data_IF_840678695771
#
_entry.id   IF_840678695771
#
_cell.length_a   1.000
_cell.length_b   1.000
_cell.length_c   1.000
_cell.angle_alpha   90.00
_cell.angle_beta   90.00
_cell.angle_gamma   90.00
#
_symmetry.space_group_name_H-M   'P 1'
#
loop_
_entity.id
_entity.type
_entity.pdbx_description
1 polymer ?
#
# COMPACT_ATOMS: atom_id res chain seq x y z
N UNK A 1 -7.89 9.22 29.73
CA UNK A 1 -6.70 8.70 29.82
C UNK A 1 -6.09 7.41 29.38
N UNK A 2 -4.75 7.64 29.05
CA UNK A 2 -3.98 7.16 27.96
C UNK A 2 -3.85 5.52 28.06
N UNK A 3 -4.38 5.46 26.45
CA UNK A 3 -4.62 3.97 26.35
C UNK A 3 -3.14 3.33 26.17
N UNK A 4 -2.55 2.44 26.58
CA UNK A 4 -1.99 1.42 27.13
C UNK A 4 -1.37 0.51 25.46
N UNK A 5 -0.26 0.73 24.78
CA UNK A 5 -0.16 -0.17 23.64
C UNK A 5 -0.42 -1.68 24.05
N UNK A 6 -0.93 -1.70 23.09
CA UNK A 6 -1.14 -3.39 23.19
C UNK A 6 0.21 -4.22 22.81
N UNK A 7 0.72 -5.15 23.77
CA UNK A 7 2.03 -5.82 23.59
C UNK A 7 1.73 -6.60 21.90
N UNK A 8 2.66 -7.07 21.14
CA UNK A 8 2.17 -7.86 19.37
C UNK A 8 3.00 -9.30 20.02
N UNK A 9 1.65 -9.78 20.19
CA UNK A 9 1.40 -11.70 19.63
C UNK A 9 2.22 -11.83 18.73
N UNK A 10 3.26 -12.73 19.43
CA UNK A 10 3.84 -13.56 18.64
C UNK A 10 3.65 -14.24 17.95
N UNK A 11 3.55 -14.01 16.18
CA UNK A 11 3.42 -15.22 15.32
C UNK A 11 4.29 -16.81 15.00
N UNK A 12 3.28 -17.71 14.73
CA UNK A 12 3.61 -19.02 14.70
C UNK A 12 4.86 -18.97 13.91
N UNK A 13 6.01 -19.82 14.49
CA UNK A 13 7.24 -19.77 14.06
C UNK A 13 7.45 -20.65 12.87
N UNK A 14 7.09 -20.32 11.64
CA UNK A 14 8.24 -20.49 10.51
C UNK A 14 9.11 -19.92 9.80
N UNK A 15 10.12 -20.46 9.60
CA UNK A 15 11.38 -19.70 9.21
C UNK A 15 11.06 -19.33 7.84
N UNK A 16 11.32 -17.53 7.71
CA UNK A 16 10.98 -16.99 6.73
C UNK A 16 12.20 -17.59 5.37
N UNK A 17 11.89 -18.12 4.39
CA UNK A 17 12.92 -17.63 3.58
C UNK A 17 13.04 -16.83 3.32
N UNK A 18 14.38 -16.46 3.45
CA UNK A 18 15.39 -15.15 2.76
C UNK A 18 14.77 -14.64 1.45
N UNK A 19 15.22 -15.48 0.21
CA UNK A 19 14.83 -15.12 -0.84
C UNK A 19 13.13 -14.25 -1.36
N UNK A 20 12.24 -14.33 -0.04
CA UNK A 20 11.14 -13.61 -0.33
C UNK A 20 11.25 -12.33 -0.77
N UNK A 21 12.20 -11.92 0.04
CA UNK A 21 12.57 -10.56 0.32
C UNK A 21 13.57 -10.15 -1.18
N UNK A 22 13.56 -11.00 -2.32
CA UNK A 22 13.93 -10.54 -3.14
C UNK A 22 13.39 -9.91 -3.91
N UNK A 23 11.80 -9.77 -3.91
CA UNK A 23 10.91 -9.30 -4.53
C UNK A 23 11.15 -7.86 -4.28
N UNK A 24 11.30 -7.54 -3.22
CA UNK A 24 11.06 -6.70 -2.53
C UNK A 24 12.47 -5.59 -2.81
N UNK A 25 11.87 -4.00 -3.73
CA UNK A 25 12.77 -3.23 -4.53
C UNK A 25 14.05 -2.49 -3.29
N UNK A 26 13.71 -2.43 -1.75
CA UNK A 26 15.01 -2.65 -1.33
C UNK A 26 15.50 -3.28 -0.94
N UNK A 27 15.37 -4.38 -1.20
CA UNK A 27 16.78 -5.55 -0.66
C UNK A 27 16.78 -6.06 -2.43
N UNK A 28 16.84 -5.24 -3.79
CA UNK A 28 16.81 -6.05 -4.94
C UNK A 28 18.45 -6.45 -5.47
N UNK A 29 19.43 -6.00 -4.46
CA UNK A 29 21.09 -5.98 -5.07
C UNK A 29 21.91 -7.05 -3.84
N UNK A 30 20.84 -7.45 -2.74
CA UNK A 30 21.23 -8.43 -1.54
C UNK A 30 21.49 -9.23 -2.36
N UNK A 31 22.60 -10.29 -1.71
CA UNK A 31 23.02 -11.21 -2.00
C UNK A 31 22.53 -12.48 -0.87
N UNK A 32 21.93 -13.70 -1.23
CA UNK A 32 21.49 -14.73 -0.15
C UNK A 32 21.80 -14.42 0.86
N UNK A 33 23.15 -14.36 1.23
CA UNK A 33 23.70 -14.20 2.87
C UNK A 33 23.06 -12.79 3.45
N UNK A 34 23.20 -12.13 2.71
CA UNK A 34 22.98 -10.75 3.79
C UNK A 34 21.26 -10.48 3.67
N UNK A 35 20.46 -11.70 2.56
CA UNK A 35 18.99 -11.24 2.42
C UNK A 35 18.92 -12.29 3.81
N UNK A 36 19.56 -13.49 4.57
CA UNK A 36 19.54 -13.84 5.55
C UNK A 36 19.55 -13.47 6.76
N UNK A 37 20.96 -12.04 7.07
CA UNK A 37 20.92 -11.41 8.02
C UNK A 37 19.90 -10.45 8.35
N UNK A 38 19.45 -10.10 7.19
CA UNK A 38 17.87 -9.23 7.25
C UNK A 38 16.85 -9.62 7.35
N UNK A 39 16.69 -11.18 7.08
CA UNK A 39 15.23 -11.55 8.09
C UNK A 39 15.58 -12.08 9.21
N UNK A 40 16.90 -12.49 10.00
CA UNK A 40 17.32 -12.98 10.90
C UNK A 40 17.26 -11.03 12.21
N UNK A 41 17.66 -10.25 11.41
CA UNK A 41 17.31 -9.14 12.44
C UNK A 41 16.04 -8.51 12.22
N UNK A 42 15.47 -8.67 11.46
CA UNK A 42 13.80 -8.31 11.37
C UNK A 42 12.74 -9.30 12.40
N UNK A 43 11.82 -8.43 13.09
CA UNK A 43 10.35 -9.38 13.92
C UNK A 43 9.50 -9.27 13.11
N UNK A 44 9.00 -10.44 12.66
CA UNK A 44 7.66 -10.76 12.59
C UNK A 44 6.21 -10.55 13.20
N UNK A 45 5.62 -9.73 12.94
CA UNK A 45 4.17 -9.66 14.12
C UNK A 45 2.69 -9.48 12.90
N UNK A 46 1.81 -9.58 13.68
CA UNK A 46 0.29 -9.42 13.35
C UNK A 46 -0.10 -8.51 13.37
N UNK A 47 -0.65 -7.66 12.12
CA UNK A 47 -1.65 -6.21 12.47
C UNK A 47 -2.86 -6.51 11.82
N UNK A 48 -3.87 -6.30 13.09
CA UNK A 48 -5.00 -6.79 13.25
C UNK A 48 -6.18 -6.05 12.07
N UNK A 49 -6.79 -6.49 11.73
CA UNK A 49 -7.53 -5.72 10.51
C UNK A 49 -8.18 -4.17 11.09
N UNK A 50 -8.61 -3.15 10.55
CA UNK A 50 -8.60 -1.53 10.99
C UNK A 50 -7.36 -1.42 12.29
N UNK A 51 -6.44 -1.78 12.37
CA UNK A 51 -5.57 -1.37 13.35
C UNK A 51 -4.49 -0.60 12.47
N UNK A 52 -3.38 0.35 12.70
CA UNK A 52 -2.68 1.28 12.67
C UNK A 52 -1.43 0.16 12.63
N UNK A 53 -0.65 0.05 11.99
CA UNK A 53 0.92 -0.03 11.30
C UNK A 53 1.32 0.89 12.32
N UNK A 54 1.23 2.44 11.98
CA UNK A 54 2.00 3.48 12.36
C UNK A 54 0.72 4.55 11.92
N UNK A 55 0.81 5.71 12.34
CA UNK A 55 0.05 7.02 12.46
C UNK A 55 0.97 7.78 11.49
N UNK A 56 0.38 8.92 11.23
CA UNK A 56 0.89 10.03 10.54
C UNK A 56 1.02 11.33 11.74
N UNK A 57 2.41 12.03 11.46
CA UNK A 57 3.41 12.51 12.37
C UNK A 57 3.77 12.23 13.51
N UNK A 58 3.95 10.68 13.59
CA UNK A 58 4.30 9.74 14.45
C UNK A 58 5.91 9.84 14.00
N UNK A 59 6.75 9.73 15.14
CA UNK A 59 8.21 9.35 14.74
C UNK A 59 8.26 8.11 14.09
N UNK A 60 9.59 8.29 12.71
CA UNK A 60 9.40 7.36 11.82
C UNK A 60 10.78 6.38 12.22
N UNK A 61 10.21 5.27 13.45
CA UNK A 61 11.10 4.85 13.70
C UNK A 61 11.50 3.04 13.42
N UNK A 62 10.54 2.65 12.34
CA UNK A 62 10.71 0.96 11.52
C UNK A 62 10.17 1.00 10.22
N UNK A 63 11.33 0.54 9.72
CA UNK A 63 11.04 -0.20 8.39
C UNK A 63 9.80 -1.52 8.32
N UNK A 64 8.91 -1.66 7.22
CA UNK A 64 8.29 -2.80 7.55
C UNK A 64 8.05 -3.18 6.07
N UNK A 65 8.23 -4.57 6.03
CA UNK A 65 7.76 -5.26 4.68
C UNK A 65 6.84 -6.04 5.09
N UNK A 66 5.46 -6.08 4.34
CA UNK A 66 3.88 -6.98 4.32
C UNK A 66 4.38 -8.33 4.03
N UNK A 67 4.23 -9.09 4.10
CA UNK A 67 4.47 -10.95 3.68
C UNK A 67 3.13 -11.53 3.76
N UNK A 68 2.32 -10.97 4.11
CA UNK A 68 0.73 -11.31 3.85
C UNK A 68 0.07 -10.52 4.44
N UNK A 69 -1.45 -10.44 3.43
CA UNK A 69 -2.31 -9.34 3.90
C UNK A 69 -2.31 -7.78 2.84
N UNK A 70 -2.99 -6.68 3.63
CA UNK A 70 -3.57 -5.43 2.88
C UNK A 70 -3.45 -4.43 4.00
N UNK A 71 -2.27 -3.38 3.77
CA UNK A 71 -2.44 -2.51 4.25
C UNK A 71 -3.31 -1.50 3.60
N UNK A 72 -3.84 -0.20 4.11
CA UNK A 72 -4.04 0.94 3.15
C UNK A 72 -3.08 2.39 3.55
N UNK A 73 -2.35 3.17 2.96
CA UNK A 73 -1.54 4.50 3.17
C UNK A 73 -2.79 5.25 3.04
N UNK A 74 -3.34 6.20 4.29
CA UNK A 74 -4.34 7.32 4.38
C UNK A 74 -3.50 8.54 4.83
N UNK A 75 -3.75 9.29 4.33
CA UNK A 75 -3.60 11.26 4.93
C UNK A 75 -4.48 12.07 5.20
N UNK A 76 -4.41 11.93 6.16
CA UNK A 76 -5.43 13.09 6.78
C UNK A 76 -5.29 14.74 6.46
N UNK A 77 -5.74 15.69 5.94
CA UNK A 77 -6.12 16.92 5.87
C UNK A 77 -6.17 17.68 7.36
N UNK A 78 -6.00 18.85 7.15
CA UNK A 78 -6.36 19.56 8.66
C UNK A 78 -7.52 19.78 8.94
N UNK A 79 -8.26 19.77 7.94
CA UNK A 79 -9.95 19.88 7.72
C UNK A 79 -10.43 18.44 8.54
N UNK A 80 -9.77 17.44 8.26
CA UNK A 80 -10.15 15.91 8.87
C UNK A 80 -10.83 15.29 7.44
N UNK A 81 -10.53 15.61 6.53
CA UNK A 81 -10.76 14.94 5.17
C UNK A 81 -9.78 13.88 5.06
N UNK A 82 -10.04 12.78 4.96
CA UNK A 82 -8.99 11.56 4.05
C UNK A 82 -8.98 11.47 2.51
N UNK A 83 -7.49 11.02 2.64
CA UNK A 83 -7.37 10.57 1.47
C UNK A 83 -6.16 9.16 1.48
N UNK A 84 -6.87 8.31 0.43
CA UNK A 84 -6.32 6.76 0.44
C UNK A 84 -5.20 6.91 -0.77
N UNK A 85 -4.19 7.32 -0.44
CA UNK A 85 -2.94 7.59 -1.19
C UNK A 85 -2.74 6.02 -1.74
N UNK A 86 -2.47 5.18 -1.40
CA UNK A 86 -2.23 3.73 -1.97
C UNK A 86 -2.50 2.47 -0.90
N UNK A 87 -2.52 1.66 -1.76
CA UNK A 87 -2.69 -0.16 -1.11
C UNK A 87 -1.07 -0.33 -0.67
N UNK A 88 -0.55 -1.24 0.12
CA UNK A 88 0.43 -2.17 0.29
C UNK A 88 -0.44 -3.30 0.26
N UNK A 89 0.80 -4.47 -0.12
CA UNK A 89 0.15 -5.68 -0.23
C UNK A 89 1.71 -6.07 -0.34
N UNK A 90 1.59 -7.78 0.14
CA UNK A 90 3.21 -8.78 -0.34
C UNK A 90 4.07 -8.23 -1.08
N UNK A 91 4.91 -8.12 -0.73
CA UNK A 91 6.62 -7.69 -1.33
C UNK A 91 6.42 -6.20 -1.03
N UNK A 92 5.29 -5.49 -0.70
CA UNK A 92 5.67 -4.17 -0.63
C UNK A 92 6.07 -3.24 0.85
N UNK A 93 6.69 -1.90 0.93
CA UNK A 93 7.52 -1.42 1.99
C UNK A 93 6.48 -0.55 2.46
N UNK A 94 6.39 -0.56 4.06
CA UNK A 94 5.96 0.46 4.50
C UNK A 94 7.27 1.35 5.28
N UNK A 95 6.76 2.48 6.10
CA UNK A 95 7.58 3.32 6.65
C UNK A 95 9.46 3.39 6.33
N UNK A 96 9.10 3.46 4.87
CA UNK A 96 10.20 3.84 4.45
C UNK A 96 11.28 5.20 4.95
N UNK A 97 10.44 5.71 5.22
CA UNK A 97 11.13 7.20 5.77
C UNK A 97 12.28 6.80 7.55
N UNK A 98 11.82 5.83 8.28
CA UNK A 98 12.62 5.67 8.81
C UNK A 98 13.80 5.34 8.47
N UNK A 99 14.48 5.08 7.22
CA UNK A 99 15.83 5.01 6.94
C UNK A 99 16.17 6.44 6.48
N UNK A 100 15.50 7.12 6.68
CA UNK A 100 16.29 8.68 6.30
C UNK A 100 16.92 9.14 7.81
N UNK A 101 17.00 8.60 8.90
CA UNK A 101 17.43 8.80 10.27
C UNK A 101 16.58 9.40 10.96
N UNK A 102 17.10 10.00 12.16
CA UNK A 102 16.53 10.04 13.15
C UNK A 102 15.72 11.55 12.62
N UNK A 103 14.73 12.08 13.39
CA UNK A 103 13.87 13.41 13.08
C UNK A 103 12.90 12.94 12.54
N UNK A 104 12.63 12.23 11.35
CA UNK A 104 12.02 11.88 10.67
C UNK A 104 10.47 11.39 11.07
N UNK A 105 9.45 11.85 10.98
CA UNK A 105 7.87 11.55 10.62
C UNK A 105 7.37 10.84 9.97
N UNK A 106 6.02 9.87 9.80
CA UNK A 106 5.57 9.53 8.95
C UNK A 106 4.61 9.99 8.37
N UNK A 107 4.54 10.43 6.93
CA UNK A 107 3.82 11.57 6.01
C UNK A 107 2.11 11.07 5.97
N UNK A 108 1.90 9.77 6.64
CA UNK A 108 0.51 9.45 6.52
C UNK A 108 0.63 8.11 7.51
N UNK A 109 -0.98 7.66 7.94
CA UNK A 109 -0.77 6.79 8.57
C UNK A 109 -1.54 5.39 7.70
N UNK A 110 -0.58 4.46 8.35
CA UNK A 110 -1.00 2.99 7.45
C UNK A 110 -1.68 1.90 8.28
N UNK A 111 -2.91 1.67 7.32
CA UNK A 111 -3.82 0.97 8.47
C UNK A 111 -4.12 -0.57 7.81
N UNK A 112 -4.35 -1.56 8.63
CA UNK A 112 -4.90 -2.85 8.14
C UNK A 112 -5.94 -3.17 7.31
N UNK A 113 -6.15 -3.71 6.15
CA UNK A 113 -7.45 -3.49 5.00
C UNK A 113 -8.32 -5.24 5.83
N UNK A 114 -7.15 -5.65 6.10
CA UNK A 114 -7.68 -7.46 6.36
C UNK A 114 -6.58 -7.78 7.65
N UNK A 115 -5.98 -8.89 7.74
CA UNK A 115 -5.22 -9.46 9.10
C UNK A 115 -4.02 -9.29 7.80
N UNK A 116 -3.03 -8.85 8.52
CA UNK A 116 -1.77 -8.81 7.95
C UNK A 116 -0.55 -9.01 9.37
N UNK A 117 0.39 -10.02 7.93
CA UNK A 117 1.84 -10.27 8.91
C UNK A 117 2.75 -9.22 8.12
N UNK A 118 3.54 -9.03 9.34
CA UNK A 118 4.52 -8.61 8.69
C UNK A 118 5.64 -8.26 9.42
N UNK A 119 7.06 -8.41 8.46
CA UNK A 119 8.32 -8.29 8.91
C UNK A 119 9.01 -6.84 8.77
N UNK A 120 9.47 -6.84 10.15
CA UNK A 120 9.51 -5.57 10.87
C UNK A 120 11.30 -5.03 11.40
N UNK A 121 11.87 -4.01 10.87
CA UNK A 121 13.23 -3.22 11.61
C UNK A 121 13.06 -2.26 12.07
N UNK A 122 13.50 -1.87 13.45
CA UNK A 122 13.47 -0.53 14.08
C UNK A 122 14.73 -0.14 14.32
N UNK A 123 14.98 1.31 14.47
CA UNK A 123 15.88 1.97 15.29
C UNK A 123 17.29 1.42 15.13
N UNK A 124 18.11 1.03 15.87
CA UNK A 124 18.97 0.37 15.85
C UNK A 124 19.59 -0.84 14.83
N UNK A 125 18.55 -1.33 14.65
CA UNK A 125 18.80 -2.76 13.42
C UNK A 125 19.09 -2.17 12.24
N UNK A 126 17.77 -0.64 11.98
CA UNK A 126 17.77 -0.23 10.72
C UNK A 126 19.23 0.59 10.61
N UNK A 127 19.96 0.81 11.48
CA UNK A 127 21.43 2.15 11.11
C UNK A 127 22.38 0.72 10.91
N UNK A 128 22.44 -0.39 12.01
CA UNK A 128 23.42 -1.16 11.46
C UNK A 128 23.09 -2.12 10.65
N UNK A 129 21.94 -2.21 9.79
CA UNK A 129 21.54 -2.72 8.46
C UNK A 129 22.56 -1.70 7.39
N UNK A 130 22.13 -0.31 7.56
CA UNK A 130 22.36 0.59 6.22
C UNK A 130 24.03 0.62 6.76
N UNK A 131 24.65 0.46 7.35
CA UNK A 131 26.42 0.60 7.65
C UNK A 131 26.55 -0.71 6.92
N UNK A 132 26.08 -2.30 7.45
CA UNK A 132 26.59 -3.34 6.73
C UNK A 132 26.26 -3.29 5.39
N UNK A 133 24.87 -2.83 4.90
CA UNK A 133 24.80 -2.96 3.50
C UNK A 133 23.76 -1.53 2.82
N UNK A 134 24.77 -0.35 2.01
CA UNK A 134 24.83 1.18 1.74
C UNK A 134 24.05 0.93 0.66
N UNK A 135 24.17 -0.25 -0.48
CA UNK A 135 22.76 -0.37 -1.50
C UNK A 135 21.38 -0.44 -0.80
N UNK A 136 20.92 -0.18 0.48
CA UNK A 136 19.41 -0.06 1.08
C UNK A 136 19.14 1.37 1.23
N UNK A 137 20.31 2.31 1.37
CA UNK A 137 20.18 3.67 1.07
C UNK A 137 19.83 4.13 -0.39
N UNK A 138 21.00 3.47 -1.53
CA UNK A 138 20.27 3.45 -2.76
C UNK A 138 19.23 3.31 -3.15
N UNK A 139 18.69 2.04 -2.75
CA UNK A 139 17.37 1.46 -3.02
C UNK A 139 16.46 1.88 -2.46
N UNK A 140 16.35 2.75 -1.09
CA UNK A 140 15.51 3.30 -0.47
C UNK A 140 14.97 4.93 -1.19
N UNK A 141 15.99 5.78 -2.10
CA UNK A 141 16.53 7.03 -2.76
C UNK A 141 15.35 6.22 -4.24
N UNK A 142 15.35 4.87 -4.91
CA UNK A 142 14.89 4.90 -5.98
C UNK A 142 13.20 4.32 -5.68
N UNK A 143 12.95 4.16 -4.65
CA UNK A 143 11.71 3.81 -3.79
C UNK A 143 10.81 4.87 -3.61
N UNK A 144 11.70 5.92 -3.04
CA UNK A 144 11.21 7.02 -2.47
C UNK A 144 10.71 8.22 -3.97
N UNK A 145 11.75 8.11 -4.87
CA UNK A 145 11.97 8.46 -6.20
C UNK A 145 10.90 8.08 -7.37
N UNK A 146 10.43 6.70 -7.03
CA UNK A 146 9.10 6.39 -7.67
C UNK A 146 7.62 6.77 -7.04
N UNK A 147 7.64 6.69 -5.86
CA UNK A 147 6.43 7.08 -4.84
C UNK A 147 6.53 9.00 -5.30
N UNK A 148 7.14 9.78 -5.62
CA UNK A 148 7.12 11.05 -5.72
C UNK A 148 6.95 11.29 -6.92
N UNK A 149 7.03 10.08 -8.10
CA UNK A 149 6.35 10.57 -9.80
C UNK A 149 5.06 9.93 -9.38
N UNK A 150 4.59 9.15 -8.93
CA UNK A 150 3.40 8.19 -8.43
C UNK A 150 2.43 9.66 -8.17
N UNK A 151 3.14 10.73 -6.68
CA UNK A 151 2.30 11.76 -6.11
C UNK A 151 2.07 12.76 -7.49
N UNK A 152 3.32 13.15 -8.05
CA UNK A 152 3.06 14.09 -9.10
C UNK A 152 2.28 14.05 -10.23
N UNK A 153 2.13 12.16 -10.64
CA UNK A 153 1.14 12.50 -11.63
C UNK A 153 -0.37 12.30 -10.79
N UNK A 154 -0.75 11.87 -9.77
CA UNK A 154 -1.68 12.07 -9.35
C UNK A 154 -2.50 13.45 -9.11
N UNK A 155 -1.40 14.24 -8.75
CA UNK A 155 -1.70 15.65 -8.73
C UNK A 155 -2.19 16.07 -10.04
N UNK A 156 -1.48 16.09 -11.25
CA UNK A 156 -1.61 16.47 -12.24
C UNK A 156 -2.98 15.93 -12.84
N UNK A 157 -3.57 14.35 -12.01
CA UNK A 157 -4.79 13.37 -12.46
C UNK A 157 -5.79 14.71 -11.85
N UNK A 158 -5.73 15.31 -10.76
CA UNK A 158 -6.86 15.76 -9.93
C UNK A 158 -6.80 17.02 -10.46
N UNK A 159 -5.94 17.92 -10.87
CA UNK A 159 -6.04 19.07 -11.73
C UNK A 159 -6.23 19.10 -13.55
N UNK A 160 -6.49 18.20 -14.01
CA UNK A 160 -6.78 18.39 -15.23
C UNK A 160 -7.69 16.89 -15.75
N UNK A 161 -7.92 16.27 -14.83
CA UNK A 161 -8.92 15.57 -15.13
C UNK A 161 -10.43 15.20 -14.86
N UNK A 162 -11.12 14.76 -15.28
CA UNK A 162 -12.67 14.52 -14.51
C UNK A 162 -12.72 13.32 -14.11
N UNK A 163 -13.64 13.66 -13.24
CA UNK A 163 -13.56 12.15 -11.36
C UNK A 163 -14.21 11.46 -12.37
N UNK A 164 -14.78 10.71 -13.42
CA UNK A 164 -14.92 9.19 -14.41
C UNK A 164 -13.48 8.78 -14.47
N UNK A 165 -12.60 9.65 -14.98
CA UNK A 165 -11.33 9.06 -15.72
C UNK A 165 -10.52 8.88 -14.25
N UNK A 166 -10.52 9.84 -13.40
CA UNK A 166 -9.39 9.60 -12.08
C UNK A 166 -10.08 8.34 -11.39
N UNK A 167 -11.55 7.81 -11.51
CA UNK A 167 -12.13 6.77 -10.53
C UNK A 167 -11.65 5.48 -11.95
N UNK A 168 -11.20 5.99 -13.11
CA UNK A 168 -11.23 4.59 -14.17
C UNK A 168 -9.68 4.92 -13.49
N UNK A 169 -8.71 5.40 -13.67
CA UNK A 169 -7.35 5.23 -13.17
C UNK A 169 -7.02 4.87 -12.01
N UNK A 170 -7.57 5.03 -11.05
CA UNK A 170 -7.57 4.33 -9.57
C UNK A 170 -7.83 2.86 -9.60
N UNK A 171 -8.85 2.51 -10.26
CA UNK A 171 -9.38 0.90 -10.47
C UNK A 171 -8.12 0.79 -11.36
N UNK A 172 -7.59 0.76 -12.26
CA UNK A 172 -6.43 0.60 -13.10
C UNK A 172 -5.40 0.22 -12.42
N UNK A 173 -5.16 1.15 -11.27
CA UNK A 173 -3.94 1.23 -10.32
C UNK A 173 -4.37 -0.27 -9.42
N UNK A 174 -5.35 -0.26 -9.25
CA UNK A 174 -5.47 -1.60 -8.37
C UNK A 174 -5.68 -2.95 -9.23
N UNK A 175 -6.04 -2.84 -10.56
CA UNK A 175 -6.00 -4.10 -11.70
C UNK A 175 -4.44 -4.37 -11.35
N UNK A 176 -3.93 -3.62 -11.54
CA UNK A 176 -2.43 -3.25 -11.97
C UNK A 176 -1.50 -4.49 -10.38
N UNK A 177 -1.59 -3.94 -9.70
CA UNK A 177 -1.11 -4.15 -8.01
C UNK A 177 -1.61 -5.50 -8.00
N UNK A 178 -2.67 -5.94 -7.93
CA UNK A 178 -3.50 -6.91 -6.71
C UNK A 178 -4.74 -7.45 -8.12
N UNK A 179 -4.93 -7.40 -9.11
CA UNK A 179 -5.60 -7.93 -10.65
C UNK A 179 -5.45 -9.51 -10.63
N UNK A 180 -6.58 -10.28 -10.06
CA UNK A 180 -6.71 -11.84 -10.33
C UNK A 180 -7.32 -11.94 -11.51
N UNK A 181 -7.13 -12.92 -12.65
CA UNK A 181 -8.09 -12.69 -14.08
C UNK A 181 -9.03 -14.12 -13.50
N UNK A 182 -10.34 -13.93 -13.59
CA UNK A 182 -10.90 -14.66 -13.71
C UNK A 182 -11.48 -15.94 -14.93
N UNK A 183 -12.45 -16.23 -15.29
CA UNK A 183 -13.06 -16.76 -16.44
C UNK A 183 -13.66 -15.80 -17.24
N UNK A 184 -13.28 -15.83 -18.67
CA UNK A 184 -14.39 -14.84 -19.61
C UNK A 184 -13.52 -13.27 -19.61
N UNK A 185 -12.12 -13.25 -19.21
CA UNK A 185 -11.37 -12.29 -19.23
C UNK A 185 -11.46 -11.44 -18.33
N UNK A 186 -12.06 -11.00 -17.26
CA UNK A 186 -12.94 -10.47 -15.82
C UNK A 186 -11.31 -10.67 -15.08
N UNK A 187 -11.12 -9.28 -14.47
CA UNK A 187 -10.34 -9.00 -13.20
C UNK A 187 -10.80 -8.60 -12.23
N UNK A 188 -11.11 -9.92 -10.72
CA UNK A 188 -10.96 -9.17 -10.01
C UNK A 188 -9.66 -8.60 -9.18
N UNK A 189 -10.63 -7.51 -8.25
CA UNK A 189 -9.32 -6.96 -7.27
C UNK A 189 -9.49 -7.81 -6.07
N UNK A 190 -8.09 -8.75 -5.75
CA UNK A 190 -7.64 -9.46 -4.38
C UNK A 190 -7.81 -9.58 -3.29
N UNK A 191 -8.65 -7.88 -2.76
CA UNK A 191 -8.75 -7.53 -1.34
C UNK A 191 -10.19 -6.71 -1.47
N UNK A 192 -11.22 -6.63 -0.22
CA UNK A 192 -11.63 -5.73 0.32
C UNK A 192 -11.08 -4.41 -0.20
N UNK A 193 -12.35 -3.86 -1.26
CA UNK A 193 -12.18 -2.33 -1.86
C UNK A 193 -13.49 -1.70 -1.63
N UNK A 194 -13.47 -0.51 -0.77
CA UNK A 194 -14.92 0.48 -0.65
C UNK A 194 -14.78 1.08 -0.97
N UNK A 195 -16.47 1.93 -1.80
CA UNK A 195 -16.22 2.38 -2.33
C UNK A 195 -16.09 3.95 -2.06
N UNK A 196 -15.99 4.11 -0.70
CA UNK A 196 -15.22 5.07 0.28
C UNK A 196 -13.83 5.17 -0.28
N UNK A 197 -12.93 3.91 -0.10
CA UNK A 197 -11.32 4.23 -0.82
C UNK A 197 -11.43 4.40 -2.17
N UNK A 198 -12.32 3.97 -3.18
CA UNK A 198 -12.26 4.76 -4.21
C UNK A 198 -12.67 6.53 -4.49
N UNK A 199 -13.39 6.63 -4.18
CA UNK A 199 -13.83 8.08 -3.56
C UNK A 199 -12.23 8.50 -3.08
N UNK A 200 -11.99 7.95 -2.69
CA UNK A 200 -10.67 9.43 -1.22
C UNK A 200 -9.50 9.01 -2.45
N UNK A 201 -9.31 7.85 -3.20
CA UNK A 201 -8.23 7.69 -4.58
C UNK A 201 -8.82 8.70 -5.40
N UNK A 202 -9.03 9.00 -6.44
CA UNK A 202 -9.99 9.77 -7.28
C UNK A 202 -10.43 11.46 -6.68
N UNK A 203 -9.90 11.57 -5.33
CA UNK A 203 -10.18 13.05 -4.73
C UNK A 203 -12.07 13.48 -5.00
N UNK A 204 -12.68 12.61 -4.60
CA UNK A 204 -14.37 12.88 -4.42
C UNK A 204 -14.96 12.45 -3.83
N UNK A 205 -16.46 12.58 -3.58
CA UNK A 205 -17.17 11.96 -2.92
C UNK A 205 -17.69 10.93 -2.89
N UNK A 206 -18.10 9.95 -2.18
CA UNK A 206 -18.60 8.72 -1.87
C UNK A 206 -19.57 8.91 -2.52
N UNK A 207 -20.81 9.78 -2.69
CA UNK A 207 -22.11 10.32 -3.18
C UNK A 207 -21.43 9.96 -4.81
N UNK A 208 -20.68 11.13 -5.71
CA UNK A 208 -20.40 11.00 -7.16
C UNK A 208 -19.37 10.05 -6.98
N UNK A 209 -18.41 8.94 -6.72
CA UNK A 209 -18.19 7.66 -6.94
C UNK A 209 -19.21 6.77 -6.72
N UNK A 210 -20.24 6.71 -5.93
CA UNK A 210 -21.04 5.48 -6.39
C UNK A 210 -21.62 5.46 -7.42
N UNK A 211 -22.35 6.71 -7.69
CA UNK A 211 -23.24 7.28 -9.00
C UNK A 211 -22.62 6.66 -10.34
N UNK A 212 -21.16 7.06 -9.99
CA UNK A 212 -20.24 6.70 -11.77
C UNK A 212 -20.25 4.75 -11.28
N UNK A 213 -19.86 4.08 -10.42
CA UNK A 213 -19.59 3.37 -10.00
C UNK A 213 -20.81 2.08 -10.21
N UNK A 214 -22.06 2.69 -10.26
CA UNK A 214 -23.05 2.16 -10.40
C UNK A 214 -23.76 2.38 -11.99
N UNK A 215 -23.38 3.13 -12.47
CA UNK A 215 -23.21 3.17 -14.15
C UNK A 215 -22.54 2.14 -14.74
N UNK A 216 -21.07 2.47 -14.87
CA UNK A 216 -20.68 1.11 -14.73
C UNK A 216 -21.02 -0.37 -14.27
N UNK A 217 -21.76 -0.38 -13.20
CA UNK A 217 -22.16 -2.10 -12.86
C UNK A 217 -23.64 -2.17 -14.09
N UNK A 218 -24.53 -0.98 -14.02
CA UNK A 218 -25.27 -1.54 -15.04
C UNK A 218 -25.25 -1.69 -16.65
N UNK A 219 -23.61 -0.41 -17.00
CA UNK A 219 -23.00 -1.10 -18.64
C UNK A 219 -22.74 -1.74 -19.00
N UNK A 220 -22.13 -3.22 -18.00
CA UNK A 220 -21.53 -4.32 -18.00
C UNK A 220 -19.66 -4.31 -17.39
N UNK A 221 -19.07 -3.42 -17.49
CA UNK A 221 -18.08 -2.46 -16.93
C UNK A 221 -17.47 -3.44 -16.03
N UNK A 222 -18.38 -2.75 -14.82
CA UNK A 222 -18.15 -3.65 -13.05
C UNK A 222 -18.89 -4.70 -13.05
N UNK A 223 -18.71 -5.51 -12.14
CA UNK A 223 -19.11 -6.48 -11.42
C UNK A 223 -19.16 -6.58 -9.69
N UNK A 224 -19.61 -7.13 -9.27
CA UNK A 224 -19.30 -6.75 -7.55
C UNK A 224 -20.38 -6.67 -6.45
N UNK A 225 -20.28 -7.06 -5.16
CA UNK A 225 -21.03 -6.29 -4.04
C UNK A 225 -20.45 -5.95 -3.41
N UNK A 226 -21.12 -5.81 -2.19
CA UNK A 226 -20.10 -5.21 -0.86
C UNK A 226 -18.32 -4.95 -0.59
N UNK A 227 -17.81 -4.51 -0.71
CA UNK A 227 -16.60 -4.42 -0.90
C UNK A 227 -15.22 -5.11 -2.09
N UNK A 228 -16.57 -6.06 -2.77
CA UNK A 228 -15.76 -6.64 -3.90
C UNK A 228 -15.98 -5.72 -5.06
N UNK A 229 -14.94 -5.75 -6.32
CA UNK A 229 -14.52 -5.06 -7.14
C UNK A 229 -14.07 -6.31 -8.15
N UNK A 230 -14.59 -6.25 -9.77
CA UNK A 230 -14.35 -7.34 -10.51
C UNK A 230 -14.74 -6.32 -11.84
N UNK A 231 -13.52 -5.93 -12.66
CA UNK A 231 -13.49 -5.52 -14.14
C UNK A 231 -13.84 -6.34 -14.79
N UNK A 232 -14.83 -5.78 -15.23
CA UNK A 232 -15.69 -7.00 -16.17
C UNK A 232 -15.19 -7.25 -17.96
N UNK A 233 -15.16 -5.35 -17.98
CA UNK A 233 -14.83 -5.32 -19.58
C UNK A 233 -13.28 -4.49 -18.83
N UNK A 234 -12.12 -4.43 -19.27
CA UNK A 234 -10.91 -4.25 -18.82
C UNK A 234 -10.66 -2.99 -20.21
N UNK A 235 -11.38 -3.42 -21.51
CA UNK A 235 -10.49 -2.44 -22.28
C UNK A 235 -11.45 -1.23 -22.31
N UNK A 236 -12.85 -1.24 -21.77
CA UNK A 236 -13.85 -0.53 -22.08
C UNK A 236 -13.02 0.84 -20.69
N UNK A 237 -12.61 0.14 -19.19
CA UNK A 237 -12.24 0.65 -18.11
C UNK A 237 -10.85 1.48 -18.88
N UNK A 238 -10.00 1.04 -19.43
CA UNK A 238 -8.89 1.64 -20.46
C UNK A 238 -9.43 3.02 -21.26
N UNK A 239 -10.32 2.29 -22.02
CA UNK A 239 -11.42 3.75 -22.70
C UNK A 239 -11.75 4.89 -22.36
N UNK A 240 -12.25 4.41 -20.87
CA UNK A 240 -12.47 5.91 -20.18
C UNK A 240 -11.23 6.42 -19.62
N UNK A 241 -10.22 5.34 -19.37
CA UNK A 241 -9.14 6.44 -18.18
C UNK A 241 -8.07 6.82 -19.49
N UNK A 242 -8.28 6.68 -20.61
CA UNK A 242 -7.77 7.56 -21.97
C UNK A 242 -8.35 8.41 -22.41
N UNK A 243 -9.75 8.73 -22.10
CA UNK A 243 -10.11 9.86 -22.92
C UNK A 243 -11.22 10.11 -23.92
#
# INVERSE_FOLDING_TARGET
MPTTPTEPSSAPGGRLDPTALQAVPLFADLDRAALADVVQAGRTHRVLKDAALFEQAAPATALHVVLQGRLKVVQAGADGQQIVVRFVGPNDLAGVFALLGPGQVYPATVAAVVDCVVLSWEGPVLQEMQRRYPTLVVNAMRVLGGRSQEVHARLREAATERVERRLALALLRLVRQSGVREEGGAVRIDFPVARQDLAEMAGTTLHTASRILSGWEQAGILAGGRMRIVVQDPHALVRIAEG
#
